data_IF_645936476624
#
_entry.id   IF_645936476624
#
_cell.length_a   1.000
_cell.length_b   1.000
_cell.length_c   1.000
_cell.angle_alpha   90.00
_cell.angle_beta   90.00
_cell.angle_gamma   90.00
#
_symmetry.space_group_name_H-M   'P 1'
#
loop_
_entity.id
_entity.type
_entity.pdbx_description
1 polymer ?
#
# COMPACT_ATOMS: atom_id res chain seq x y z
N UNK A 1 9.95 9.07 55.56
CA UNK A 1 10.50 9.93 54.68
C UNK A 1 11.04 9.40 53.29
N UNK A 2 11.61 8.11 53.41
CA UNK A 2 12.60 7.84 52.13
C UNK A 2 11.98 7.28 51.25
N UNK A 3 10.74 6.50 51.33
CA UNK A 3 10.16 5.26 50.55
C UNK A 3 9.02 6.12 49.59
N UNK A 4 9.11 7.48 49.39
CA UNK A 4 8.02 8.20 48.22
C UNK A 4 8.73 8.44 47.38
N UNK A 5 10.04 8.71 47.84
CA UNK A 5 11.01 9.21 46.74
C UNK A 5 11.64 7.67 45.57
N UNK A 6 11.43 6.42 46.30
CA UNK A 6 11.65 5.38 45.63
C UNK A 6 10.36 5.02 44.67
N UNK A 7 9.15 5.41 45.27
CA UNK A 7 7.85 5.17 44.44
C UNK A 7 8.00 5.96 43.07
N UNK A 8 7.96 7.63 43.51
CA UNK A 8 8.29 8.30 42.18
C UNK A 8 9.36 7.74 41.29
N UNK A 9 10.95 7.27 41.72
CA UNK A 9 11.42 7.40 40.76
C UNK A 9 11.15 5.92 39.79
N UNK A 10 10.52 5.21 40.49
CA UNK A 10 10.35 3.70 40.08
C UNK A 10 9.05 3.82 38.79
N UNK A 11 8.63 5.22 39.20
CA UNK A 11 7.58 5.62 38.23
C UNK A 11 7.67 5.76 37.08
N UNK A 12 8.86 7.01 36.87
CA UNK A 12 9.39 7.67 36.05
C UNK A 12 10.14 6.34 34.92
N UNK A 13 10.89 5.93 35.48
CA UNK A 13 11.29 4.84 34.70
C UNK A 13 10.48 4.01 33.95
N UNK A 14 9.55 3.53 34.60
CA UNK A 14 8.63 2.73 33.89
C UNK A 14 7.97 3.75 33.28
N UNK A 15 7.44 4.95 33.36
CA UNK A 15 7.12 5.57 32.13
C UNK A 15 7.85 6.25 30.82
N UNK A 16 8.95 6.40 30.93
CA UNK A 16 10.07 6.31 30.17
C UNK A 16 10.68 5.55 29.52
N UNK A 17 10.62 3.81 29.74
CA UNK A 17 11.03 2.65 29.25
C UNK A 17 9.47 2.29 28.29
N UNK A 18 8.30 2.84 28.89
CA UNK A 18 6.52 2.47 27.84
C UNK A 18 6.74 3.02 26.68
N UNK A 19 6.88 4.25 26.38
CA UNK A 19 7.34 4.92 25.49
C UNK A 19 7.87 4.75 23.91
N UNK A 20 9.15 4.36 24.41
CA UNK A 20 9.36 3.73 23.11
C UNK A 20 9.17 2.40 22.37
N UNK A 21 8.36 1.48 23.62
CA UNK A 21 7.94 0.42 22.85
C UNK A 21 6.27 0.58 22.88
N UNK A 22 5.36 1.52 22.97
CA UNK A 22 4.61 2.01 22.74
C UNK A 22 4.41 2.64 21.22
N UNK A 23 5.49 3.61 20.76
CA UNK A 23 5.51 4.26 19.48
C UNK A 23 6.67 3.21 18.56
N UNK A 24 7.32 2.06 18.88
CA UNK A 24 7.53 0.96 17.75
C UNK A 24 6.49 0.30 17.32
N UNK A 25 5.82 -0.27 18.81
CA UNK A 25 4.31 -1.33 18.41
C UNK A 25 3.25 -0.24 17.41
N UNK A 26 3.19 0.57 17.68
CA UNK A 26 1.79 1.43 16.40
C UNK A 26 2.67 1.87 14.76
N UNK A 27 3.99 2.10 14.61
CA UNK A 27 4.42 1.93 13.88
C UNK A 27 4.91 0.73 12.99
N UNK A 28 4.94 -0.52 14.01
CA UNK A 28 4.71 -1.94 13.40
C UNK A 28 3.07 -1.87 12.89
N UNK A 29 2.44 -1.94 13.78
CA UNK A 29 1.11 -2.09 13.10
C UNK A 29 0.47 -1.46 12.42
N UNK A 30 0.83 -0.08 12.42
CA UNK A 30 0.42 0.83 11.05
C UNK A 30 1.61 0.88 9.77
N UNK A 31 1.94 -0.09 9.88
CA UNK A 31 3.34 -0.66 8.92
C UNK A 31 2.32 -1.75 8.19
N UNK A 32 2.16 -3.09 9.03
CA UNK A 32 1.28 -4.14 8.61
C UNK A 32 0.40 -3.86 8.05
N UNK A 33 -0.71 -2.90 8.42
CA UNK A 33 -2.13 -2.29 7.45
C UNK A 33 -2.18 -1.59 6.20
N UNK A 34 -0.77 -1.10 6.39
CA UNK A 34 -0.51 -0.57 5.13
C UNK A 34 0.15 -1.60 3.94
N UNK A 35 0.72 -2.14 4.09
CA UNK A 35 1.42 -3.31 3.74
C UNK A 35 0.41 -4.55 3.41
N UNK A 36 -0.53 -4.64 3.78
CA UNK A 36 -1.88 -5.54 3.34
C UNK A 36 -2.47 -4.65 2.23
N UNK A 37 -2.79 -3.30 2.71
CA UNK A 37 -3.92 -2.41 1.62
C UNK A 37 -3.24 -2.80 -0.05
N UNK A 38 -1.57 -2.34 0.45
CA UNK A 38 -0.87 -1.72 -0.63
C UNK A 38 -0.52 -3.30 -1.20
N UNK A 39 -0.43 -4.52 -1.33
CA UNK A 39 -0.52 -5.50 -1.30
C UNK A 39 -1.73 -6.05 -2.10
N UNK A 40 -2.73 -5.43 -1.64
CA UNK A 40 -4.03 -5.91 -1.92
C UNK A 40 -4.54 -4.99 -3.23
N UNK A 41 -4.29 -3.97 -3.27
CA UNK A 41 -4.51 -2.79 -4.66
C UNK A 41 -3.58 -3.50 -5.64
N UNK A 42 -2.42 -4.28 -5.34
CA UNK A 42 -1.38 -4.94 -6.36
C UNK A 42 -1.70 -5.89 -6.47
N UNK A 43 -2.72 -6.57 -6.13
CA UNK A 43 -3.18 -7.69 -6.65
C UNK A 43 -4.50 -7.92 -7.20
N UNK A 44 -5.20 -6.57 -6.80
CA UNK A 44 -6.59 -6.70 -7.45
C UNK A 44 -5.62 -5.87 -8.99
N UNK A 45 -4.49 -4.87 -9.28
CA UNK A 45 -4.34 -4.84 -11.01
C UNK A 45 -4.15 -6.13 -11.31
N UNK A 46 -2.98 -6.67 -10.71
CA UNK A 46 -2.81 -7.60 -11.03
C UNK A 46 -3.69 -8.69 -11.80
N UNK A 47 -4.63 -9.00 -11.19
CA UNK A 47 -6.02 -9.56 -11.73
C UNK A 47 -6.25 -9.02 -13.45
N UNK A 48 -6.20 -7.58 -13.27
CA UNK A 48 -6.49 -6.83 -14.40
C UNK A 48 -5.70 -6.63 -15.46
N UNK A 49 -4.49 -6.95 -15.17
CA UNK A 49 -3.48 -7.04 -16.25
C UNK A 49 -3.13 -8.15 -17.17
N UNK A 50 -2.97 -9.29 -16.12
CA UNK A 50 -2.32 -10.56 -16.19
C UNK A 50 -2.96 -11.30 -17.72
N UNK A 51 -4.26 -11.24 -17.80
CA UNK A 51 -5.03 -11.68 -18.64
C UNK A 51 -5.22 -10.50 -19.68
N UNK A 52 -4.62 -10.73 -20.91
CA UNK A 52 -5.07 -9.41 -21.42
C UNK A 52 -5.78 -9.04 -22.31
N UNK A 53 -6.86 -8.06 -22.30
CA UNK A 53 -7.84 -7.80 -23.39
C UNK A 53 -7.52 -7.37 -24.45
N UNK A 54 -7.56 -8.13 -25.45
CA UNK A 54 -7.99 -7.81 -26.53
C UNK A 54 -8.95 -6.79 -27.48
N UNK A 55 -8.24 -5.71 -28.03
CA UNK A 55 -8.91 -4.70 -28.29
C UNK A 55 -8.67 -4.17 -29.50
N UNK A 56 -9.37 -3.48 -30.77
CA UNK A 56 -9.02 -2.71 -31.82
C UNK A 56 -8.59 -1.26 -31.51
N UNK A 57 -9.31 -0.77 -29.77
CA UNK A 57 -9.05 0.36 -29.59
C UNK A 57 -7.94 1.10 -29.46
N UNK A 58 -6.97 1.82 -30.23
CA UNK A 58 -5.22 1.87 -29.92
C UNK A 58 -5.06 2.57 -28.55
N UNK A 59 -6.15 3.51 -27.53
CA UNK A 59 -6.29 3.71 -27.00
C UNK A 59 -6.78 3.23 -25.52
N UNK A 60 -7.35 1.99 -25.80
CA UNK A 60 -7.89 0.97 -24.86
C UNK A 60 -6.36 -0.07 -24.77
N UNK A 61 -5.47 -0.37 -25.95
CA UNK A 61 -4.48 -1.27 -25.97
C UNK A 61 -3.71 0.20 -25.24
N UNK A 62 -3.62 0.92 -25.43
CA UNK A 62 -2.50 2.43 -24.63
C UNK A 62 -2.48 2.36 -23.34
N UNK A 63 -3.64 2.72 -22.82
CA UNK A 63 -4.49 2.52 -21.36
C UNK A 63 -4.11 1.34 -20.32
N UNK A 64 -4.11 0.48 -21.15
CA UNK A 64 -3.87 -1.17 -20.73
C UNK A 64 -2.41 -1.70 -20.81
N UNK A 65 -1.55 -1.53 -21.96
CA UNK A 65 -0.43 -1.11 -21.42
C UNK A 65 0.09 -0.62 -20.15
N UNK A 66 0.20 1.04 -20.25
CA UNK A 66 0.03 1.90 -18.70
C UNK A 66 -0.30 0.78 -17.81
N UNK A 67 -0.94 0.41 -17.23
CA UNK A 67 -2.15 -0.27 -16.54
C UNK A 67 -0.72 -1.72 -15.83
N UNK A 68 -0.81 -2.35 -17.30
CA UNK A 68 0.50 -3.17 -16.55
C UNK A 68 1.79 -2.73 -16.47
N UNK A 69 2.39 -1.61 -16.73
CA UNK A 69 3.34 -0.86 -16.72
C UNK A 69 3.88 -0.68 -15.13
N UNK A 70 2.74 0.28 -14.46
CA UNK A 70 2.08 0.53 -13.34
C UNK A 70 2.05 -0.68 -12.24
N UNK A 71 1.58 -1.67 -12.74
CA UNK A 71 1.57 -3.11 -11.91
C UNK A 71 2.95 -3.45 -11.55
N UNK A 72 3.99 -3.77 -12.84
CA UNK A 72 5.29 -3.83 -12.36
C UNK A 72 6.02 -2.99 -11.46
N UNK A 73 5.82 -1.66 -11.77
CA UNK A 73 6.38 -0.53 -10.79
C UNK A 73 5.93 -1.09 -9.50
N UNK A 74 4.63 -1.06 -9.06
CA UNK A 74 3.47 -1.26 -8.14
C UNK A 74 4.75 -2.55 -7.42
N UNK A 75 4.84 -3.67 -8.33
CA UNK A 75 5.82 -5.03 -7.63
C UNK A 75 6.85 -4.54 -7.22
N UNK A 76 7.90 -3.97 -8.32
CA UNK A 76 9.30 -3.53 -8.12
C UNK A 76 9.09 -2.65 -6.49
N UNK A 77 8.41 -2.02 -5.85
CA UNK A 77 8.49 -0.95 -5.02
C UNK A 77 8.07 -2.27 -3.61
N UNK A 78 7.12 -2.66 -4.05
CA UNK A 78 6.64 -3.69 -2.42
C UNK A 78 7.98 -4.43 -2.98
N UNK A 79 8.80 -4.89 -3.50
CA UNK A 79 9.99 -5.69 -3.60
C UNK A 79 11.09 -5.50 -2.06
N UNK A 80 11.03 -4.16 -2.39
CA UNK A 80 11.76 -3.02 -1.75
C UNK A 80 11.61 -2.73 -0.18
N UNK A 81 10.06 -2.62 -0.15
CA UNK A 81 9.22 -1.92 0.64
C UNK A 81 9.45 -2.27 1.83
N UNK A 82 10.22 -1.40 2.77
CA UNK A 82 10.55 -1.50 4.60
C UNK A 82 9.66 -0.53 5.47
N UNK A 83 9.14 0.85 4.70
CA UNK A 83 8.70 1.89 5.26
C UNK A 83 7.19 1.70 4.77
N UNK A 84 6.31 2.85 5.73
CA UNK A 84 4.76 2.72 5.66
C UNK A 84 4.42 3.66 4.34
N UNK A 85 5.57 4.51 4.29
CA UNK A 85 5.89 5.52 2.80
C UNK A 85 6.09 4.80 1.95
N UNK A 86 7.00 3.75 1.31
CA UNK A 86 6.80 2.52 0.28
C UNK A 86 5.98 2.17 0.17
N UNK A 87 4.79 1.81 1.10
CA UNK A 87 3.73 0.93 0.95
C UNK A 87 2.99 2.30 0.37
N UNK A 88 2.62 3.23 0.92
CA UNK A 88 1.68 3.96 0.17
C UNK A 88 1.82 4.54 -1.08
N UNK A 89 3.08 4.47 -1.48
CA UNK A 89 3.80 4.68 -2.72
C UNK A 89 3.62 3.73 -3.91
N UNK A 90 3.56 2.59 -3.38
CA UNK A 90 3.18 1.20 -4.13
C UNK A 90 1.67 1.25 -4.05
N UNK A 91 0.69 1.32 -3.55
CA UNK A 91 -0.80 1.54 -3.88
C UNK A 91 -1.30 2.47 -4.28
N UNK A 92 -0.40 4.08 -4.34
CA UNK A 92 -0.83 5.29 -5.04
C UNK A 92 -0.33 4.58 -6.92
N UNK A 93 0.82 3.86 -6.86
CA UNK A 93 1.23 3.36 -8.44
C UNK A 93 -0.19 2.35 -8.83
N UNK A 94 -0.63 1.26 -8.02
CA UNK A 94 -1.68 0.58 -8.06
C UNK A 94 -2.57 1.13 -8.33
N UNK A 95 -2.76 2.42 -7.92
CA UNK A 95 -4.38 3.05 -8.13
C UNK A 95 -4.44 3.77 -9.28
N UNK A 96 -3.34 4.38 -9.83
CA UNK A 96 -2.90 4.85 -10.94
C UNK A 96 -3.01 3.85 -11.84
N UNK A 97 -2.65 2.79 -11.73
CA UNK A 97 -2.78 1.46 -12.84
C UNK A 97 -4.40 1.20 -13.17
N UNK A 98 -4.95 0.70 -11.77
CA UNK A 98 -6.44 0.38 -11.92
C UNK A 98 -7.20 1.96 -12.54
N UNK A 99 -6.85 2.98 -12.41
CA UNK A 99 -7.88 4.09 -12.96
C UNK A 99 -7.39 4.11 -14.16
N UNK A 100 -6.23 3.73 -14.95
CA UNK A 100 -5.87 3.46 -16.39
C UNK A 100 -6.59 2.71 -16.94
N UNK A 101 -6.45 1.05 -16.31
CA UNK A 101 -7.72 -0.05 -16.66
C UNK A 101 -9.20 0.29 -17.09
N UNK A 102 -9.55 1.21 -15.32
CA UNK A 102 -10.92 1.70 -15.83
C UNK A 102 -11.46 2.39 -16.73
N UNK A 103 -10.36 3.50 -17.07
CA UNK A 103 -10.39 4.55 -18.68
C UNK A 103 -10.22 3.11 -19.95
N UNK A 104 -9.85 2.30 -20.28
CA UNK A 104 -9.50 1.71 -20.81
C UNK A 104 -10.58 0.63 -21.15
N UNK A 105 -11.03 -0.13 -19.97
CA UNK A 105 -12.38 -1.03 -19.87
C UNK A 105 -13.88 -0.22 -20.07
N UNK A 106 -14.31 1.23 -19.50
CA UNK A 106 -14.84 2.20 -20.20
C UNK A 106 -15.07 2.18 -21.39
N UNK A 107 -13.63 2.51 -22.45
CA UNK A 107 -14.16 2.60 -23.79
C UNK A 107 -14.36 1.11 -24.83
N UNK A 108 -14.04 -0.04 -24.60
CA UNK A 108 -14.31 -1.31 -25.13
C UNK A 108 -15.46 -1.82 -24.34
N UNK A 109 -16.55 -1.22 -23.49
CA UNK A 109 -17.59 -1.62 -23.11
C UNK A 109 -17.44 -2.43 -21.87
N UNK A 110 -16.52 -2.59 -21.35
CA UNK A 110 -16.19 -3.53 -20.40
C UNK A 110 -16.44 -3.09 -18.46
N UNK A 111 -17.07 -3.57 -17.56
CA UNK A 111 -16.73 -3.59 -16.60
C UNK A 111 -15.61 -2.90 -15.94
N UNK A 112 -15.58 -1.81 -15.44
CA UNK A 112 -14.26 -1.54 -14.98
C UNK A 112 -13.76 -2.22 -13.22
N UNK A 113 -12.50 -2.29 -12.96
CA UNK A 113 -12.47 -2.37 -11.32
C UNK A 113 -12.88 -1.85 -10.65
N UNK A 114 -13.76 -2.53 -9.44
CA UNK A 114 -14.94 -1.86 -8.29
C UNK A 114 -13.58 -0.60 -7.81
N UNK A 115 -14.32 0.51 -7.16
CA UNK A 115 -13.45 1.53 -6.58
C UNK A 115 -12.93 1.12 -4.97
#
# INVERSE_FOLDING_TARGET
MTWQWYTLGALVLAAGAAAPVLFQHNRRTAGGKEAISARARAALLGHYVEDPVVTADPEAVRLLRAGRERWNSAGAVLATANSVQDYNLAKQIADEGLAAVRAAHARIGLPGPGS
#
